data_IF_821743075906
#
_entry.id   IF_821743075906
#
_cell.length_a   1.000
_cell.length_b   1.000
_cell.length_c   1.000
_cell.angle_alpha   90.00
_cell.angle_beta   90.00
_cell.angle_gamma   90.00
#
_symmetry.space_group_name_H-M   'P 1'
#
loop_
_entity.id
_entity.type
_entity.pdbx_description
1 polymer ?
#
# COMPACT_ATOMS: atom_id res chain seq x y z
N UNK A 1 31.84 -13.31 70.82
CA UNK A 1 30.94 -12.37 70.19
C UNK A 1 30.99 -12.79 68.60
N UNK A 2 30.54 -13.76 68.31
CA UNK A 2 30.59 -13.55 66.51
C UNK A 2 29.46 -14.33 66.16
N UNK A 3 28.66 -14.91 67.01
CA UNK A 3 27.34 -15.75 66.58
C UNK A 3 25.92 -14.91 66.63
N UNK A 4 26.00 -13.61 67.11
CA UNK A 4 24.64 -13.18 67.12
C UNK A 4 24.47 -12.10 65.22
N UNK A 5 25.88 -12.19 64.65
CA UNK A 5 25.61 -11.45 63.67
C UNK A 5 25.28 -12.43 61.94
N UNK A 6 25.48 -13.80 62.37
CA UNK A 6 25.11 -14.71 61.48
C UNK A 6 23.63 -14.96 61.49
N UNK A 7 22.30 -14.46 62.51
CA UNK A 7 21.54 -14.79 62.07
C UNK A 7 20.52 -13.73 62.11
N UNK A 8 21.00 -12.60 61.55
CA UNK A 8 20.59 -10.90 60.57
C UNK A 8 20.57 -11.45 59.12
N UNK A 9 21.52 -12.54 58.46
CA UNK A 9 21.86 -12.54 57.07
C UNK A 9 20.59 -13.15 56.43
N UNK A 10 20.39 -14.14 57.25
CA UNK A 10 18.99 -15.36 56.22
C UNK A 10 17.99 -14.53 56.22
N UNK A 11 17.22 -13.43 56.86
CA UNK A 11 16.18 -12.92 56.08
C UNK A 11 16.36 -11.99 54.81
N UNK A 12 17.17 -11.69 54.52
CA UNK A 12 17.71 -10.87 53.47
C UNK A 12 18.22 -11.39 52.45
N UNK A 13 18.73 -12.47 52.01
CA UNK A 13 18.74 -13.61 50.89
C UNK A 13 17.04 -13.95 50.59
N UNK A 14 16.17 -13.30 50.88
CA UNK A 14 14.84 -14.46 50.58
C UNK A 14 13.71 -13.69 49.41
N UNK A 15 14.25 -12.33 49.56
CA UNK A 15 13.13 -11.05 48.94
C UNK A 15 13.50 -11.40 47.20
N UNK A 16 14.92 -12.08 46.74
CA UNK A 16 14.95 -12.00 44.93
C UNK A 16 14.37 -13.16 44.55
N UNK A 17 12.85 -13.84 45.02
CA UNK A 17 12.50 -14.62 43.78
C UNK A 17 11.36 -14.22 43.65
N UNK A 18 10.66 -13.12 43.89
CA UNK A 18 9.05 -12.71 44.00
C UNK A 18 9.27 -11.30 43.12
N UNK A 19 9.87 -11.39 41.80
CA UNK A 19 9.27 -10.78 40.87
C UNK A 19 9.16 -11.32 39.31
N UNK A 20 8.12 -12.49 39.71
CA UNK A 20 7.50 -12.97 38.68
C UNK A 20 6.22 -12.39 38.41
N UNK A 21 5.92 -11.53 37.55
CA UNK A 21 4.79 -11.34 37.57
C UNK A 21 3.90 -12.21 37.21
N UNK A 22 2.85 -12.90 37.13
CA UNK A 22 1.67 -13.89 36.61
C UNK A 22 1.22 -13.38 35.67
N UNK A 23 1.58 -13.22 34.62
CA UNK A 23 0.66 -12.81 33.33
C UNK A 23 -0.31 -13.81 33.20
N UNK A 24 -0.99 -14.44 33.09
CA UNK A 24 -2.12 -15.32 33.10
C UNK A 24 -1.91 -15.49 32.00
N UNK A 25 -1.25 -16.70 31.64
CA UNK A 25 -1.41 -17.03 30.04
C UNK A 25 -3.02 -17.37 29.24
N UNK A 26 -3.04 -16.89 29.36
CA UNK A 26 -4.23 -16.96 28.06
C UNK A 26 -3.64 -18.22 27.27
N UNK A 27 -4.14 -19.21 27.27
CA UNK A 27 -4.02 -20.16 25.96
C UNK A 27 -5.05 -19.24 25.24
N UNK A 28 -4.34 -19.01 24.50
CA UNK A 28 -5.21 -18.62 23.18
C UNK A 28 -5.04 -19.64 22.52
N UNK A 29 -5.99 -20.47 22.68
CA UNK A 29 -6.24 -21.36 21.77
C UNK A 29 -6.54 -20.66 20.09
N UNK A 30 -5.35 -20.65 19.64
CA UNK A 30 -5.75 -20.36 18.19
C UNK A 30 -6.71 -21.71 17.84
N UNK A 31 -8.32 -20.99 18.21
CA UNK A 31 -9.19 -20.89 17.34
C UNK A 31 -8.13 -20.56 15.43
N UNK A 32 -7.90 -21.38 15.11
CA UNK A 32 -7.25 -21.52 13.60
C UNK A 32 -8.17 -21.01 12.63
N UNK A 33 -8.20 -19.20 12.74
CA UNK A 33 -9.23 -18.57 12.23
C UNK A 33 -9.72 -19.51 11.05
N UNK A 34 -11.20 -19.75 10.92
CA UNK A 34 -11.84 -20.44 9.99
C UNK A 34 -11.30 -19.90 8.44
N UNK A 35 -10.63 -20.32 7.88
CA UNK A 35 -10.04 -19.90 6.53
C UNK A 35 -10.85 -18.68 6.16
N UNK A 36 -10.29 -17.51 6.75
CA UNK A 36 -11.41 -16.38 6.12
C UNK A 36 -11.51 -16.45 4.38
N UNK A 37 -12.62 -16.70 3.49
CA UNK A 37 -12.30 -16.46 2.18
C UNK A 37 -11.46 -15.32 1.84
N UNK A 38 -10.12 -15.76 1.41
CA UNK A 38 -9.35 -14.40 1.20
C UNK A 38 -9.99 -13.58 0.42
N UNK A 39 -9.95 -12.25 0.95
CA UNK A 39 -11.00 -11.61 -0.15
C UNK A 39 -10.00 -11.23 -1.14
N UNK A 40 -10.78 -10.87 -2.38
CA UNK A 40 -9.67 -10.27 -3.81
C UNK A 40 -10.35 -8.50 -3.68
N UNK A 41 -8.93 -7.93 -3.78
CA UNK A 41 -9.00 -6.49 -4.28
C UNK A 41 -9.24 -6.64 -5.79
N UNK A 42 -10.01 -5.43 -5.37
CA UNK A 42 -9.68 -4.31 -6.74
C UNK A 42 -9.66 -3.09 -6.44
N UNK A 43 -7.65 -2.89 -6.92
CA UNK A 43 -7.42 -1.60 -5.88
C UNK A 43 -7.21 -0.64 -7.50
N UNK A 44 -7.48 0.99 -7.39
CA UNK A 44 -7.82 1.78 -8.58
C UNK A 44 -6.83 2.82 -7.75
N UNK A 45 -5.81 3.19 -8.47
CA UNK A 45 -4.69 4.25 -8.29
C UNK A 45 -5.56 5.68 -9.16
N UNK A 46 -5.97 6.73 -8.75
CA UNK A 46 -6.23 7.77 -9.31
C UNK A 46 -5.25 8.86 -9.02
N UNK A 47 -4.32 9.26 -9.93
CA UNK A 47 -3.26 10.20 -9.64
C UNK A 47 -3.68 11.68 -10.49
N UNK A 48 -3.31 13.06 -10.09
CA UNK A 48 -3.44 14.05 -10.21
C UNK A 48 -1.94 14.62 -10.80
N UNK A 49 -1.84 14.55 -12.19
CA UNK A 49 -0.61 15.01 -12.60
C UNK A 49 -0.93 16.66 -12.92
N UNK A 50 -1.98 17.67 -11.92
CA UNK A 50 -1.53 18.94 -11.90
C UNK A 50 -0.67 19.57 -11.77
N UNK A 51 -0.24 21.05 -11.79
CA UNK A 51 0.86 21.69 -11.64
C UNK A 51 1.42 21.71 -9.89
N UNK A 52 0.61 20.74 -9.05
CA UNK A 52 1.13 20.35 -8.37
C UNK A 52 2.33 19.77 -8.15
N UNK A 53 2.65 18.81 -9.03
CA UNK A 53 3.89 18.59 -9.08
C UNK A 53 5.07 19.17 -10.15
N UNK A 54 4.88 20.36 -10.21
CA UNK A 54 5.91 21.14 -10.81
C UNK A 54 6.90 21.61 -10.13
N UNK A 55 7.98 21.32 -9.65
CA UNK A 55 9.13 21.79 -9.02
C UNK A 55 9.53 23.29 -9.43
N UNK A 56 9.21 23.66 -10.58
CA UNK A 56 9.37 25.11 -10.49
C UNK A 56 8.38 26.28 -9.49
N UNK A 57 7.01 25.31 -9.79
CA UNK A 57 5.65 25.93 -9.08
C UNK A 57 5.54 25.98 -7.80
N UNK A 58 5.98 25.19 -7.38
CA UNK A 58 5.59 23.66 -6.15
C UNK A 58 7.17 23.50 -5.46
N UNK A 59 8.17 23.80 -5.70
CA UNK A 59 9.63 23.96 -4.73
C UNK A 59 9.23 23.29 -3.29
N UNK A 60 9.31 22.07 -3.38
CA UNK A 60 9.48 21.35 -1.63
C UNK A 60 11.15 21.48 -0.73
N UNK A 61 11.36 21.87 0.04
CA UNK A 61 12.73 21.96 0.61
C UNK A 61 13.01 20.79 0.88
N UNK A 62 11.98 19.86 1.62
CA UNK A 62 12.29 18.15 1.78
C UNK A 62 11.79 17.27 0.99
N UNK A 63 11.11 17.72 0.33
CA UNK A 63 10.87 16.11 -0.63
C UNK A 63 9.77 16.97 -1.68
N UNK A 64 10.17 16.87 -3.27
CA UNK A 64 9.27 16.74 -3.67
C UNK A 64 8.03 16.09 -4.15
N UNK A 65 6.90 16.81 -4.71
CA UNK A 65 5.38 16.15 -4.64
C UNK A 65 5.84 14.59 -4.83
N UNK A 66 6.19 14.85 -6.66
CA UNK A 66 6.13 13.53 -7.25
C UNK A 66 6.84 12.36 -6.59
N UNK A 67 8.02 12.77 -6.04
CA UNK A 67 8.66 11.71 -5.14
C UNK A 67 7.89 11.32 -3.69
N UNK A 68 6.81 11.98 -3.12
CA UNK A 68 6.32 11.67 -2.49
C UNK A 68 5.30 10.36 -2.59
N UNK A 69 4.29 10.89 -3.93
CA UNK A 69 3.25 10.00 -4.34
C UNK A 69 4.11 8.80 -4.81
N UNK A 70 5.18 8.86 -5.64
CA UNK A 70 6.44 7.53 -5.86
C UNK A 70 6.16 6.14 -4.58
N UNK A 71 6.69 7.20 -3.63
CA UNK A 71 6.35 6.00 -2.38
C UNK A 71 5.27 5.69 -1.87
N UNK A 72 4.21 6.47 -1.70
CA UNK A 72 2.52 6.27 -1.41
C UNK A 72 2.11 4.90 -2.72
N UNK A 73 2.49 5.24 -4.04
CA UNK A 73 2.37 3.98 -4.92
C UNK A 73 3.00 3.12 -4.74
N UNK A 74 4.31 2.97 -4.88
CA UNK A 74 4.88 1.69 -3.89
C UNK A 74 4.72 0.99 -2.75
N UNK A 75 4.37 1.60 -2.00
CA UNK A 75 3.52 1.22 -0.24
C UNK A 75 2.31 0.43 -0.71
N UNK A 76 1.68 0.83 -1.77
CA UNK A 76 0.19 0.14 -2.00
C UNK A 76 1.13 -0.93 -2.98
N UNK A 77 1.37 -1.17 -3.86
CA UNK A 77 1.65 -2.30 -4.63
C UNK A 77 2.53 -3.25 -4.00
N UNK A 78 3.64 -2.75 -3.18
CA UNK A 78 3.60 -3.81 -1.94
C UNK A 78 2.77 -4.39 -0.87
N UNK A 79 1.89 -3.50 -0.27
CA UNK A 79 0.49 -4.26 -0.11
C UNK A 79 0.08 -5.23 -0.87
N UNK A 80 -0.39 -4.77 -1.87
CA UNK A 80 -1.14 -5.32 -2.90
C UNK A 80 -0.28 -7.00 -3.56
N UNK A 81 1.20 -6.97 -3.48
CA UNK A 81 1.84 -7.75 -3.49
C UNK A 81 2.18 -8.96 -1.81
N UNK A 82 1.89 -8.15 -0.75
CA UNK A 82 1.69 -9.41 0.04
C UNK A 82 0.73 -9.74 0.12
N UNK A 83 -0.32 -9.57 -0.01
CA UNK A 83 -2.25 -9.87 -0.15
C UNK A 83 -2.32 -10.81 -1.49
N UNK A 84 -1.40 -10.75 -2.33
CA UNK A 84 -1.23 -11.84 -3.16
C UNK A 84 -0.10 -13.07 -2.45
N UNK A 85 0.88 -12.95 -2.38
CA UNK A 85 1.49 -13.95 -1.86
C UNK A 85 0.81 -14.24 -0.27
N UNK A 86 0.26 -13.80 0.17
CA UNK A 86 -0.41 -14.89 1.61
C UNK A 86 -1.27 -15.59 0.80
N UNK A 87 -2.15 -15.67 -0.14
CA UNK A 87 -3.21 -16.33 -0.79
C UNK A 87 -2.47 -17.74 -1.42
N UNK A 88 -3.59 -18.71 -1.20
CA UNK A 88 -3.69 -19.97 -2.30
C UNK A 88 -4.31 -19.34 -3.65
N UNK A 89 -2.86 -19.98 -4.51
CA UNK A 89 -3.00 -19.62 -5.81
C UNK A 89 -4.27 -19.71 -6.24
N UNK A 90 -5.10 -20.91 -6.43
CA UNK A 90 -6.78 -21.36 -6.37
C UNK A 90 -7.52 -20.28 -6.13
N UNK A 91 -7.20 -19.30 -5.44
CA UNK A 91 -8.20 -18.43 -4.68
C UNK A 91 -8.13 -16.82 -5.09
N UNK A 92 -6.94 -16.51 -5.83
CA UNK A 92 -6.27 -15.15 -6.21
C UNK A 92 -7.54 -14.81 -7.65
N UNK A 93 -7.82 -13.81 -7.55
CA UNK A 93 -8.41 -13.21 -8.68
C UNK A 93 -8.83 -11.63 -8.75
N UNK A 94 -7.41 -10.78 -8.18
CA UNK A 94 -7.20 -9.76 -7.93
C UNK A 94 -6.83 -8.77 -9.10
N UNK A 95 -7.20 -7.06 -8.57
CA UNK A 95 -6.90 -6.19 -9.61
C UNK A 95 -6.55 -5.07 -9.40
N UNK A 96 -5.50 -4.50 -9.39
CA UNK A 96 -4.77 -3.69 -9.62
C UNK A 96 -4.64 -2.32 -10.91
N UNK A 97 -5.05 -1.28 -10.90
CA UNK A 97 -4.87 -0.27 -11.44
C UNK A 97 -4.59 1.03 -11.37
N UNK A 98 -3.23 1.66 -12.10
CA UNK A 98 -3.33 2.87 -12.24
C UNK A 98 -3.84 4.18 -13.20
N UNK A 99 -4.71 5.30 -13.62
CA UNK A 99 -4.91 5.49 -13.78
C UNK A 99 -5.39 7.30 -14.02
N UNK A 100 -5.24 8.28 -14.65
CA UNK A 100 -5.74 9.54 -14.82
C UNK A 100 -7.18 9.67 -15.70
N UNK A 101 -7.77 11.41 -14.85
CA UNK A 101 -8.96 11.77 -15.69
C UNK A 101 -8.96 12.84 -15.09
N UNK A 102 -8.66 14.09 -16.04
CA UNK A 102 -8.66 13.28 -17.88
C UNK A 102 -7.57 12.51 -18.15
N UNK A 103 -7.83 11.81 -19.28
CA UNK A 103 -6.77 10.98 -19.61
C UNK A 103 -5.44 11.87 -20.17
N UNK A 104 -4.12 12.24 -19.81
CA UNK A 104 -2.95 12.87 -20.43
C UNK A 104 -3.28 12.62 -21.69
N UNK A 105 -2.60 13.77 -22.45
CA UNK A 105 -2.31 14.14 -24.03
C UNK A 105 -0.83 13.37 -24.32
N UNK A 106 -0.08 13.09 -23.71
CA UNK A 106 0.98 12.28 -23.81
C UNK A 106 0.71 10.76 -23.69
N UNK A 107 0.66 10.64 -25.39
CA UNK A 107 0.37 8.75 -25.53
C UNK A 107 1.67 7.69 -24.60
N UNK A 108 2.47 8.23 -24.41
CA UNK A 108 3.31 7.13 -24.05
C UNK A 108 3.26 7.06 -22.07
N UNK A 109 2.41 8.30 -21.63
CA UNK A 109 1.82 8.18 -20.48
C UNK A 109 0.70 6.77 -20.62
N UNK A 110 -0.07 7.33 -21.44
CA UNK A 110 -1.23 6.15 -21.61
C UNK A 110 -0.37 4.61 -21.85
N UNK A 111 0.27 5.14 -22.60
CA UNK A 111 0.78 3.61 -23.13
C UNK A 111 1.00 2.73 -21.45
N UNK A 112 1.63 3.67 -20.58
CA UNK A 112 2.51 2.54 -19.36
C UNK A 112 1.19 2.48 -18.28
N UNK A 113 0.29 3.64 -18.57
CA UNK A 113 -1.01 3.34 -17.52
C UNK A 113 -1.91 2.16 -17.71
N UNK A 114 -1.75 2.11 -19.14
CA UNK A 114 -2.47 -0.10 -19.41
C UNK A 114 -1.53 -0.68 -19.24
N UNK A 115 -0.06 -0.95 -19.13
CA UNK A 115 0.44 -1.95 -18.66
C UNK A 115 0.38 -1.90 -16.81
N UNK A 116 0.15 -0.39 -16.25
CA UNK A 116 0.04 -0.78 -15.01
C UNK A 116 -1.63 -1.02 -14.55
N UNK A 117 -2.51 -1.76 -15.52
CA UNK A 117 -3.75 -2.38 -15.26
C UNK A 117 -3.21 -3.72 -15.13
N UNK A 118 -2.67 -4.74 -14.15
CA UNK A 118 -2.44 -5.80 -13.92
C UNK A 118 -4.38 -6.36 -13.39
N UNK A 119 -4.11 -7.73 -13.84
CA UNK A 119 -5.52 -8.91 -13.24
C UNK A 119 -4.66 -10.15 -12.99
N UNK A 120 -4.99 -10.06 -11.64
CA UNK A 120 -3.80 -11.91 -11.46
C UNK A 120 -4.86 -12.70 -11.00
N UNK A 121 -5.07 -13.71 -11.74
CA UNK A 121 -5.73 -14.78 -11.26
C UNK A 121 -5.13 -16.50 -11.35
N UNK A 122 -5.78 -17.36 -11.08
CA UNK A 122 -5.53 -18.76 -10.20
C UNK A 122 -4.79 -19.23 -12.05
N UNK A 123 -4.88 -18.48 -13.08
CA UNK A 123 -4.27 -18.99 -13.98
C UNK A 123 -2.66 -18.35 -14.50
N UNK A 124 -3.03 -17.20 -13.92
CA UNK A 124 -1.60 -16.49 -14.20
C UNK A 124 -0.52 -16.12 -13.03
N UNK A 125 -0.99 -16.23 -11.93
CA UNK A 125 -0.26 -16.39 -10.89
C UNK A 125 1.00 -16.94 -10.32
N UNK A 126 1.98 -16.75 -10.63
CA UNK A 126 3.22 -16.62 -10.60
C UNK A 126 4.65 -15.87 -9.69
N UNK A 127 5.56 -17.23 -9.12
CA UNK A 127 6.41 -16.46 -8.23
C UNK A 127 7.27 -14.75 -8.77
N UNK A 128 7.72 -15.42 -9.93
CA UNK A 128 8.31 -14.24 -10.44
C UNK A 128 7.10 -12.92 -11.26
N UNK A 129 6.10 -13.41 -11.47
CA UNK A 129 4.76 -11.97 -11.83
C UNK A 129 4.88 -11.53 -10.33
N UNK A 130 4.51 -12.28 -9.57
CA UNK A 130 3.87 -11.29 -8.05
C UNK A 130 5.39 -10.75 -7.21
N UNK A 131 6.75 -11.79 -8.12
CA UNK A 131 7.70 -10.81 -7.38
C UNK A 131 8.29 -9.21 -8.20
N UNK A 132 7.69 -9.14 -9.82
CA UNK A 132 8.06 -8.36 -10.61
C UNK A 132 6.98 -6.97 -10.15
N UNK A 133 6.05 -7.38 -9.56
CA UNK A 133 4.84 -6.15 -9.61
C UNK A 133 5.36 -4.94 -8.87
N UNK A 134 6.34 -5.05 -7.77
CA UNK A 134 6.98 -3.76 -7.15
C UNK A 134 7.45 -2.74 -8.16
N UNK A 135 8.79 -3.71 -8.47
CA UNK A 135 9.59 -3.16 -9.57
C UNK A 135 9.28 -2.78 -10.73
N UNK A 136 8.26 -3.15 -11.11
CA UNK A 136 7.29 -2.92 -12.18
C UNK A 136 6.95 -1.47 -12.06
N UNK A 137 5.84 -1.34 -11.12
CA UNK A 137 5.34 -0.29 -10.68
C UNK A 137 5.90 1.04 -10.06
N UNK A 138 7.31 0.86 -9.71
CA UNK A 138 8.13 1.75 -8.95
C UNK A 138 8.84 2.41 -10.68
N UNK A 139 9.59 1.59 -11.33
CA UNK A 139 9.94 1.74 -12.87
C UNK A 139 9.14 2.80 -13.45
N UNK A 140 7.52 2.30 -13.92
CA UNK A 140 6.62 2.84 -14.40
C UNK A 140 5.90 3.92 -14.06
N UNK A 141 5.76 4.31 -12.98
CA UNK A 141 5.26 5.44 -12.51
C UNK A 141 6.41 6.51 -12.02
N UNK A 142 7.95 6.30 -12.19
CA UNK A 142 8.98 7.20 -12.21
C UNK A 142 8.88 8.32 -13.77
N UNK A 143 9.16 6.97 -14.85
CA UNK A 143 8.47 7.36 -16.10
C UNK A 143 7.31 8.24 -16.10
N UNK A 144 5.92 7.63 -15.83
CA UNK A 144 5.41 8.83 -16.13
C UNK A 144 5.49 10.02 -15.30
N UNK A 145 5.97 10.24 -14.12
CA UNK A 145 6.33 11.67 -13.19
C UNK A 145 7.10 12.59 -14.19
N UNK A 146 8.50 11.55 -14.55
CA UNK A 146 9.57 12.24 -15.39
C UNK A 146 8.80 12.86 -16.43
N UNK A 147 8.12 12.34 -18.09
CA UNK A 147 7.45 12.09 -18.81
C UNK A 147 6.17 13.90 -18.29
N UNK A 148 5.74 13.85 -17.52
CA UNK A 148 4.89 14.62 -16.95
C UNK A 148 5.75 16.10 -16.66
N UNK A 149 6.76 16.05 -15.84
CA UNK A 149 7.07 17.29 -15.67
C UNK A 149 8.20 17.89 -16.69
N UNK A 150 8.64 16.85 -17.44
CA UNK A 150 9.34 17.67 -18.92
C UNK A 150 8.45 18.08 -19.72
N UNK A 151 6.88 17.66 -19.55
CA UNK A 151 5.94 18.33 -21.14
C UNK A 151 5.68 19.69 -20.19
N UNK A 152 5.50 19.76 -19.33
CA UNK A 152 5.52 21.13 -18.30
C UNK A 152 3.81 21.71 -18.76
N UNK A 153 3.07 20.87 -19.23
CA UNK A 153 2.05 21.34 -18.93
C UNK A 153 0.73 19.92 -18.09
N UNK A 154 0.66 20.68 -17.12
CA UNK A 154 -0.15 19.99 -16.10
C UNK A 154 -1.42 19.79 -16.25
N UNK A 155 -2.43 18.63 -16.63
CA UNK A 155 -3.28 18.89 -16.72
C UNK A 155 -4.11 18.46 -15.83
N UNK A 156 -4.56 19.04 -14.63
CA UNK A 156 -5.13 18.36 -13.20
C UNK A 156 -6.25 17.57 -13.31
N UNK A 157 -6.60 16.60 -12.50
CA UNK A 157 -7.37 15.60 -12.36
C UNK A 157 -9.01 16.57 -12.12
N UNK A 158 -10.02 16.24 -12.83
CA UNK A 158 -11.35 16.48 -12.52
C UNK A 158 -12.22 15.53 -11.44
N UNK A 159 -11.90 15.33 -10.47
CA UNK A 159 -11.70 14.36 -8.98
C UNK A 159 -13.51 14.79 -9.39
N UNK A 160 -14.74 15.71 -8.94
CA UNK A 160 -15.74 15.81 -8.77
C UNK A 160 -16.52 15.13 -9.54
N UNK A 161 -16.31 15.26 -11.04
CA UNK A 161 -17.03 14.79 -12.12
C UNK A 161 -16.17 13.55 -12.36
N UNK A 162 -15.44 13.13 -12.19
CA UNK A 162 -14.58 11.36 -11.39
C UNK A 162 -15.76 10.50 -11.09
N UNK A 163 -15.85 11.59 -9.54
CA UNK A 163 -17.14 11.12 -8.69
C UNK A 163 -18.97 10.55 -9.53
N UNK A 164 -18.85 11.63 -9.82
CA UNK A 164 -20.45 12.17 -10.48
C UNK A 164 -20.83 10.76 -11.52
N UNK A 165 -19.18 10.76 -12.76
CA UNK A 165 -20.00 10.05 -13.96
C UNK A 165 -18.99 8.82 -14.24
N UNK A 166 -17.72 8.77 -13.36
CA UNK A 166 -16.41 7.52 -13.97
C UNK A 166 -16.30 6.54 -12.73
N UNK A 167 -16.84 6.59 -11.48
CA UNK A 167 -15.79 5.57 -10.87
C UNK A 167 -16.73 4.35 -10.84
N UNK A 168 -18.51 4.38 -10.72
CA UNK A 168 -18.49 3.37 -10.77
C UNK A 168 -18.44 2.23 -12.07
N UNK A 169 -17.87 2.83 -13.08
CA UNK A 169 -17.71 2.13 -14.22
C UNK A 169 -16.20 1.86 -14.24
N UNK A 170 -15.28 2.38 -13.36
CA UNK A 170 -13.99 2.78 -13.50
C UNK A 170 -13.36 1.56 -12.20
N UNK A 171 -13.96 1.54 -11.34
CA UNK A 171 -13.81 1.17 -10.14
C UNK A 171 -14.73 0.33 -9.53
N UNK A 172 -15.26 -0.13 -9.97
CA UNK A 172 -16.31 -1.12 -9.02
C UNK A 172 -16.16 -2.41 -9.75
N UNK A 173 -15.64 -3.47 -9.09
CA UNK A 173 -15.70 -5.03 -9.68
C UNK A 173 -16.46 -5.57 -8.28
N UNK A 174 -17.60 -6.56 -9.15
CA UNK A 174 -18.51 -7.06 -8.07
C UNK A 174 -17.74 -8.25 -7.17
N UNK A 175 -17.79 -8.55 -6.39
CA UNK A 175 -17.45 -9.64 -5.21
C UNK A 175 -15.88 -9.80 -5.06
N UNK A 176 -15.43 -8.29 -5.16
CA UNK A 176 -14.06 -7.77 -4.52
C UNK A 176 -14.58 -6.76 -3.48
N UNK A 177 -13.17 -6.17 -2.48
CA UNK A 177 -12.89 -4.84 -1.96
C UNK A 177 -12.51 -3.89 -3.04
N UNK A 178 -13.70 -3.05 -3.50
CA UNK A 178 -13.45 -2.06 -4.23
C UNK A 178 -12.44 -0.72 -3.21
N UNK A 179 -11.53 -0.52 -3.66
CA UNK A 179 -10.42 -0.09 -2.90
C UNK A 179 -9.92 1.61 -3.84
N UNK A 180 -10.24 2.64 -3.78
CA UNK A 180 -9.53 4.07 -4.75
C UNK A 180 -8.72 4.70 -3.61
N UNK A 181 -7.68 4.47 -4.41
CA UNK A 181 -6.43 5.62 -3.42
C UNK A 181 -6.75 6.79 -4.34
N UNK A 182 -6.59 7.81 -4.41
CA UNK A 182 -6.42 9.11 -4.89
C UNK A 182 -5.49 9.56 -4.43
N UNK A 183 -4.20 10.88 -5.61
CA UNK A 183 -3.01 11.19 -5.34
C UNK A 183 -3.03 12.60 -5.92
N UNK A 184 -3.67 13.55 -4.75
CA UNK A 184 -3.97 14.75 -5.17
C UNK A 184 -3.81 15.78 -3.65
N UNK A 185 -3.42 17.11 -3.98
CA UNK A 185 -3.31 17.59 -3.17
C UNK A 185 -4.09 18.63 -2.45
N UNK A 186 -5.85 18.04 -2.55
CA UNK A 186 -7.04 18.08 -2.65
C UNK A 186 -7.98 18.78 -2.84
N UNK A 187 -8.02 19.60 -3.79
CA UNK A 187 -9.16 19.81 -4.69
C UNK A 187 -10.52 19.14 -5.57
N UNK A 188 -11.57 19.08 -4.97
CA UNK A 188 -12.14 18.79 -5.09
C UNK A 188 -13.74 19.18 -5.56
#
# INVERSE_FOLDING_TARGET
MKKTLLKYLAPLLLILFFSCKDDEKKEQKETAAKSAVSENYNISILVDLSDRISIKKNPNPTMEFYQRDLGYIKSVSEAFTQHLKAKRIRQINDKMQLFFNPEPLDPAINSISQKLKIVIDKNNASRDLLNSINSNYASQTLKIYESAIKDDNYIGSDIWRFFDTKVKDQCIENKARNILVILTDGYM
#
